data_IF_858301933117
#
_entry.id   IF_858301933117
#
_cell.length_a   1.000
_cell.length_b   1.000
_cell.length_c   1.000
_cell.angle_alpha   90.00
_cell.angle_beta   90.00
_cell.angle_gamma   90.00
#
_symmetry.space_group_name_H-M   'P 1'
#
loop_
_entity.id
_entity.type
_entity.pdbx_description
1 polymer ?
#
# COMPACT_ATOMS: atom_id res chain seq x y z
N UNK A 1 -2.49 -20.83 -33.61
CA UNK A 1 -1.97 -19.28 -33.66
C UNK A 1 -0.98 -19.42 -32.87
N UNK A 2 0.15 -18.64 -33.08
CA UNK A 2 1.06 -18.89 -32.44
C UNK A 2 1.39 -18.42 -31.15
N UNK A 3 1.56 -19.37 -30.23
CA UNK A 3 1.95 -18.90 -28.48
C UNK A 3 3.58 -18.17 -28.78
N UNK A 4 3.44 -17.11 -28.92
CA UNK A 4 4.40 -16.32 -28.73
C UNK A 4 5.08 -15.93 -27.28
N UNK A 5 6.17 -17.29 -27.21
CA UNK A 5 7.05 -16.94 -26.06
C UNK A 5 7.14 -15.44 -25.41
N UNK A 6 6.68 -15.62 -24.29
CA UNK A 6 6.81 -13.62 -23.67
C UNK A 6 7.86 -14.00 -23.32
N UNK A 7 8.80 -12.97 -23.93
CA UNK A 7 10.18 -12.61 -23.56
C UNK A 7 10.24 -11.94 -22.04
N UNK A 8 10.87 -12.33 -21.25
CA UNK A 8 10.66 -11.19 -19.95
C UNK A 8 11.22 -9.83 -20.92
N UNK A 9 9.74 -9.09 -20.39
CA UNK A 9 9.92 -7.49 -20.44
C UNK A 9 10.93 -7.08 -19.21
N UNK A 10 11.68 -6.70 -19.89
CA UNK A 10 13.12 -5.65 -19.13
C UNK A 10 11.78 -4.94 -18.05
N UNK A 11 12.36 -4.52 -17.25
CA UNK A 11 12.06 -3.94 -15.96
C UNK A 11 12.22 -2.14 -16.19
N UNK A 12 12.99 -1.65 -17.83
CA UNK A 12 13.24 -0.62 -18.29
C UNK A 12 11.47 -0.63 -19.57
N UNK A 13 10.88 -1.67 -19.68
CA UNK A 13 10.04 -1.57 -20.63
C UNK A 13 8.47 -1.11 -19.76
N UNK A 14 8.92 -1.45 -18.71
CA UNK A 14 7.71 -1.38 -17.06
C UNK A 14 7.73 -0.05 -16.57
N UNK A 15 9.35 0.43 -16.51
CA UNK A 15 9.52 1.97 -15.83
C UNK A 15 9.91 2.82 -17.00
N UNK A 16 9.66 4.40 -16.34
CA UNK A 16 10.56 5.47 -17.18
C UNK A 16 11.88 5.37 -16.59
N UNK A 17 12.61 4.46 -16.51
CA UNK A 17 14.28 4.82 -16.49
C UNK A 17 15.17 6.01 -16.88
N UNK A 18 14.72 6.59 -17.74
CA UNK A 18 14.75 8.04 -17.89
C UNK A 18 14.75 9.11 -17.39
N UNK A 19 13.44 8.84 -16.64
CA UNK A 19 13.06 9.81 -15.10
C UNK A 19 13.49 9.42 -13.81
N UNK A 20 13.48 7.84 -13.88
CA UNK A 20 13.81 7.41 -12.60
C UNK A 20 15.09 6.46 -12.59
N UNK A 21 16.59 7.03 -12.93
CA UNK A 21 17.30 5.95 -13.21
C UNK A 21 17.06 4.80 -12.08
N UNK A 22 16.47 3.72 -11.97
CA UNK A 22 16.81 2.85 -11.04
C UNK A 22 17.69 2.03 -11.26
N UNK A 23 18.50 1.81 -12.13
CA UNK A 23 19.08 0.31 -12.52
C UNK A 23 20.63 1.08 -12.28
N UNK A 24 20.71 2.29 -11.82
CA UNK A 24 21.76 3.56 -11.67
C UNK A 24 22.12 4.36 -10.72
N UNK A 25 21.42 3.53 -9.20
CA UNK A 25 21.20 5.00 -8.04
C UNK A 25 22.86 5.19 -8.18
N UNK A 26 23.77 5.04 -7.95
CA UNK A 26 25.00 5.96 -7.72
C UNK A 26 25.14 6.83 -8.66
N UNK A 27 24.58 6.85 -10.04
CA UNK A 27 24.76 8.01 -10.61
C UNK A 27 24.53 8.94 -9.97
N UNK A 28 24.64 10.32 -11.06
CA UNK A 28 24.49 12.42 -10.53
C UNK A 28 22.64 12.22 -10.42
N UNK A 29 22.12 11.52 -11.32
CA UNK A 29 21.00 11.63 -11.41
C UNK A 29 20.22 10.67 -10.10
N UNK A 30 20.90 9.70 -10.44
CA UNK A 30 20.27 8.07 -9.05
C UNK A 30 20.25 8.75 -7.75
N UNK A 31 21.58 9.35 -7.66
CA UNK A 31 21.32 10.19 -5.62
C UNK A 31 20.67 11.43 -5.54
N UNK A 32 20.43 11.84 -6.82
CA UNK A 32 19.23 13.39 -6.36
C UNK A 32 18.13 12.63 -6.32
N UNK A 33 17.51 11.54 -7.57
CA UNK A 33 16.15 11.07 -7.08
C UNK A 33 16.16 10.74 -5.03
N UNK A 34 17.22 9.65 -4.97
CA UNK A 34 17.26 9.42 -3.38
C UNK A 34 16.73 10.10 -2.46
N UNK A 35 17.60 11.30 -3.00
CA UNK A 35 17.53 12.23 -2.09
C UNK A 35 16.23 13.64 -2.26
N UNK A 36 15.44 13.59 -3.15
CA UNK A 36 14.31 14.11 -3.25
C UNK A 36 13.39 13.32 -2.67
N UNK A 37 13.35 12.42 -2.70
CA UNK A 37 12.28 11.21 -2.62
C UNK A 37 12.58 11.51 -0.53
N UNK A 38 13.77 11.65 -0.17
CA UNK A 38 13.82 11.65 1.62
C UNK A 38 13.40 12.95 1.77
N UNK A 39 13.56 13.65 1.28
CA UNK A 39 13.34 15.25 1.20
C UNK A 39 11.84 15.68 1.47
N UNK A 40 11.16 14.91 -0.16
CA UNK A 40 9.68 14.99 0.42
C UNK A 40 8.77 14.12 1.37
N UNK A 41 9.30 12.54 2.04
CA UNK A 41 8.85 12.53 3.31
C UNK A 41 9.53 12.98 4.22
N UNK A 42 10.54 13.87 4.74
CA UNK A 42 10.82 14.38 5.64
C UNK A 42 9.63 15.10 5.88
N UNK A 43 9.68 16.25 4.91
CA UNK A 43 9.21 17.49 4.70
C UNK A 43 7.59 17.44 5.42
N UNK A 44 6.70 15.78 4.26
CA UNK A 44 5.26 16.04 4.27
C UNK A 44 4.74 14.93 4.26
N UNK A 45 5.82 13.44 4.86
CA UNK A 45 5.81 11.90 5.41
C UNK A 45 4.66 11.25 4.06
N UNK A 46 5.30 11.82 2.82
CA UNK A 46 4.41 10.75 1.60
C UNK A 46 5.75 11.42 0.62
N UNK A 47 5.82 10.85 -0.61
CA UNK A 47 6.70 10.94 -1.88
C UNK A 47 5.85 10.40 -3.04
N UNK A 48 5.67 10.85 -3.94
CA UNK A 48 4.99 10.42 -5.37
C UNK A 48 6.11 10.82 -6.53
N UNK A 49 5.89 9.90 -7.14
CA UNK A 49 6.73 9.77 -8.54
C UNK A 49 5.59 9.43 -9.29
N UNK A 50 5.54 10.39 -9.82
CA UNK A 50 4.57 10.64 -11.08
C UNK A 50 4.84 10.02 -12.20
N UNK A 51 4.23 9.15 -13.38
CA UNK A 51 4.43 8.61 -14.50
C UNK A 51 5.81 7.48 -14.27
N UNK A 52 5.68 6.74 -13.43
CA UNK A 52 6.63 6.03 -13.08
C UNK A 52 6.60 4.77 -13.98
N UNK A 53 5.30 4.39 -14.26
CA UNK A 53 5.17 3.49 -15.18
C UNK A 53 5.26 4.11 -16.21
N UNK A 54 5.73 3.41 -17.71
CA UNK A 54 5.14 3.78 -18.97
C UNK A 54 3.83 3.38 -19.32
N UNK A 55 3.06 4.04 -20.02
CA UNK A 55 1.84 4.24 -20.33
C UNK A 55 1.50 2.59 -20.95
N UNK A 56 2.13 2.32 -21.77
CA UNK A 56 1.39 0.68 -22.13
C UNK A 56 1.79 -0.32 -20.65
N UNK A 57 2.54 -0.11 -20.16
CA UNK A 57 3.00 -1.42 -18.78
C UNK A 57 1.18 -1.05 -17.37
N UNK A 58 1.52 0.56 -17.66
CA UNK A 58 0.08 0.94 -16.97
C UNK A 58 -0.86 0.14 -17.29
N UNK A 59 -1.53 0.07 -18.71
CA UNK A 59 -2.69 -0.18 -19.38
C UNK A 59 -2.84 -1.34 -19.09
N UNK A 60 -2.10 -2.47 -19.84
CA UNK A 60 -1.71 -4.11 -18.89
C UNK A 60 -1.71 -4.42 -18.09
N UNK A 61 -1.16 -3.69 -16.99
CA UNK A 61 -0.96 -3.66 -15.42
C UNK A 61 -2.92 -3.62 -14.75
N UNK A 62 -3.17 -2.38 -15.62
CA UNK A 62 -4.95 -2.44 -14.84
C UNK A 62 -5.92 -3.04 -15.74
N UNK A 63 -6.02 -3.89 -16.97
CA UNK A 63 -6.22 -5.09 -17.68
C UNK A 63 -6.14 -6.24 -16.31
N UNK A 64 -4.62 -6.50 -16.08
CA UNK A 64 -4.83 -7.65 -14.93
C UNK A 64 -5.34 -7.56 -13.77
N UNK A 65 -5.35 -6.41 -12.80
CA UNK A 65 -5.61 -5.90 -12.42
C UNK A 65 -7.42 -6.43 -12.04
N UNK A 66 -8.11 -5.88 -12.97
CA UNK A 66 -9.19 -5.86 -13.28
C UNK A 66 -9.84 -7.22 -13.83
N UNK A 67 -9.29 -7.69 -14.04
CA UNK A 67 -9.35 -9.45 -14.24
C UNK A 67 -9.32 -10.22 -13.12
N UNK A 68 -8.45 -9.80 -11.77
CA UNK A 68 -8.11 -10.43 -10.69
C UNK A 68 -9.21 -9.45 -10.02
N UNK A 69 -9.69 -8.51 -9.96
CA UNK A 69 -10.89 -8.08 -9.24
C UNK A 69 -11.77 -8.51 -8.68
N UNK A 70 -12.26 -9.73 -9.30
CA UNK A 70 -13.43 -10.65 -8.65
C UNK A 70 -13.37 -11.64 -7.96
N UNK A 71 -11.78 -11.69 -7.52
CA UNK A 71 -11.19 -12.74 -6.26
C UNK A 71 -10.50 -11.87 -5.32
N UNK A 72 -10.90 -10.88 -4.91
CA UNK A 72 -10.74 -9.62 -3.90
C UNK A 72 -12.14 -10.26 -3.12
N UNK A 73 -11.28 -10.38 -1.52
CA UNK A 73 -12.40 -10.45 -0.49
C UNK A 73 -12.68 -9.16 0.15
N UNK A 74 -13.78 -9.02 0.23
CA UNK A 74 -14.59 -7.87 1.37
C UNK A 74 -14.19 -7.89 2.87
N UNK A 75 -13.42 -7.12 3.03
CA UNK A 75 -12.46 -7.07 4.61
C UNK A 75 -13.58 -6.40 5.70
N UNK A 76 -13.17 -6.65 6.46
CA UNK A 76 -14.47 -5.72 7.27
C UNK A 76 -15.29 -4.34 7.07
N UNK A 77 -16.16 -4.28 7.48
CA UNK A 77 -16.64 -2.65 7.15
C UNK A 77 -16.88 -1.56 7.61
N UNK A 78 -16.18 -2.07 9.26
CA UNK A 78 -16.11 -1.08 10.31
C UNK A 78 -15.07 -1.57 11.03
N UNK A 79 -13.99 -0.31 11.20
CA UNK A 79 -12.65 -0.76 12.08
C UNK A 79 -12.63 0.70 12.53
N UNK A 80 -11.55 0.46 13.25
CA UNK A 80 -10.71 1.87 14.55
C UNK A 80 -9.79 2.02 13.64
N UNK A 81 -9.17 3.47 14.28
CA UNK A 81 -7.48 3.88 13.57
C UNK A 81 -6.77 2.62 14.06
N UNK A 82 -7.15 1.87 15.01
CA UNK A 82 -5.76 1.15 15.76
C UNK A 82 -6.31 -0.54 15.00
N UNK A 83 -6.71 -0.86 14.26
CA UNK A 83 -7.94 -1.90 13.97
C UNK A 83 -7.08 -3.11 14.93
N UNK A 84 -6.46 -3.78 15.79
CA UNK A 84 -5.86 -5.01 16.51
C UNK A 84 -5.54 -4.27 17.57
N UNK A 85 -4.99 -3.23 17.91
CA UNK A 85 -4.02 -2.37 18.80
C UNK A 85 -5.27 -2.01 20.09
N UNK A 86 -6.39 -2.18 19.92
CA UNK A 86 -7.00 -1.70 20.94
C UNK A 86 -6.94 -1.53 22.39
N UNK A 87 -5.64 -2.29 23.04
CA UNK A 87 -4.72 -2.20 23.88
C UNK A 87 -4.08 -1.48 24.69
N UNK A 88 -3.51 -0.21 23.42
CA UNK A 88 -2.65 0.61 23.41
C UNK A 88 -2.92 1.41 24.53
N UNK A 89 -4.22 1.91 24.59
CA UNK A 89 -4.76 2.90 25.67
C UNK A 89 -5.02 2.14 26.91
N UNK A 90 -5.03 0.77 26.80
CA UNK A 90 -5.81 -0.22 28.25
C UNK A 90 -7.05 -0.13 28.08
N UNK A 91 -7.65 -1.28 28.94
CA UNK A 91 -9.14 -1.90 28.91
C UNK A 91 -10.08 -0.69 29.38
N UNK A 92 -9.58 0.42 30.06
CA UNK A 92 -10.52 1.62 30.79
C UNK A 92 -10.31 2.50 30.21
N UNK A 93 -10.59 2.99 28.98
CA UNK A 93 -10.63 4.17 28.07
C UNK A 93 -12.73 4.31 27.94
N UNK A 94 -12.49 5.79 28.16
CA UNK A 94 -14.02 6.17 27.58
C UNK A 94 -14.50 5.66 26.24
N UNK A 95 -15.62 6.05 26.00
CA UNK A 95 -16.73 5.53 24.43
C UNK A 95 -16.15 5.91 23.59
N UNK A 96 -15.89 7.68 23.51
CA UNK A 96 -15.53 8.16 22.36
C UNK A 96 -14.14 8.08 22.38
N UNK A 97 -13.09 7.25 23.22
CA UNK A 97 -11.70 7.33 22.49
C UNK A 97 -11.21 6.40 21.74
N UNK A 98 -9.67 7.48 21.33
CA UNK A 98 -9.88 7.13 18.94
C UNK A 98 -9.78 5.61 18.83
N UNK A 99 -9.66 4.56 20.22
CA UNK A 99 -9.29 3.45 19.77
C UNK A 99 -10.67 2.14 19.81
N UNK A 100 -12.04 2.87 20.12
CA UNK A 100 -13.00 2.83 20.52
C UNK A 100 -13.92 3.02 18.98
N UNK A 101 -13.13 4.09 18.29
CA UNK A 101 -14.14 4.75 17.30
C UNK A 101 -13.95 4.40 15.79
N UNK A 102 -14.51 3.63 15.45
CA UNK A 102 -14.80 2.65 14.39
C UNK A 102 -15.38 3.77 13.09
N UNK A 103 -14.96 3.56 12.18
CA UNK A 103 -15.83 3.86 10.38
C UNK A 103 -15.57 3.25 9.83
N UNK A 104 -16.36 3.67 8.57
CA UNK A 104 -16.84 2.84 7.61
C UNK A 104 -15.66 2.44 6.91
N UNK A 105 -15.49 1.23 6.66
CA UNK A 105 -14.82 0.46 5.24
C UNK A 105 -15.22 -0.46 4.94
N UNK A 106 -15.13 0.22 3.26
CA UNK A 106 -15.90 -0.85 1.99
C UNK A 106 -14.43 -0.60 1.47
N UNK A 107 -13.91 -2.09 1.26
CA UNK A 107 -13.00 -2.49 0.10
C UNK A 107 -12.56 -3.53 0.17
N UNK A 108 -12.34 -4.24 -1.20
CA UNK A 108 -12.00 -5.67 -0.78
C UNK A 108 -10.49 -5.85 -1.48
N UNK A 109 -9.63 -6.62 -0.86
CA UNK A 109 -8.60 -7.06 -1.29
C UNK A 109 -8.30 -8.54 -1.85
N UNK A 110 -7.43 -8.55 -3.28
CA UNK A 110 -6.80 -9.67 -4.31
C UNK A 110 -5.39 -9.81 -3.09
N UNK A 111 -5.69 -10.92 -2.53
CA UNK A 111 -3.83 -10.96 -2.25
C UNK A 111 -2.70 -11.30 -2.75
N UNK A 112 -1.80 -11.83 -2.57
CA UNK A 112 -0.66 -12.05 -3.28
C UNK A 112 -0.77 -13.53 -3.90
N UNK A 113 -1.08 -14.43 -3.40
CA UNK A 113 -1.43 -15.78 -3.51
C UNK A 113 -2.22 -16.13 -4.83
N UNK A 114 -2.91 -15.56 -4.79
CA UNK A 114 -3.83 -15.24 -5.89
C UNK A 114 -3.24 -14.21 -7.53
N UNK A 115 -2.37 -13.72 -7.20
CA UNK A 115 -1.73 -13.17 -8.44
C UNK A 115 -0.78 -13.87 -9.18
N UNK A 116 -1.03 -13.99 -10.27
CA UNK A 116 -0.16 -15.05 -11.49
C UNK A 116 1.52 -14.21 -11.44
N UNK A 117 2.15 -15.37 -11.41
CA UNK A 117 3.68 -14.70 -11.38
C UNK A 117 4.11 -14.15 -12.55
N UNK A 118 3.33 -14.64 -13.12
CA UNK A 118 4.27 -14.03 -14.81
C UNK A 118 3.48 -12.83 -15.20
N UNK A 119 2.62 -11.74 -14.31
CA UNK A 119 2.02 -10.71 -14.19
C UNK A 119 2.91 -9.80 -14.20
N UNK A 120 2.62 -8.47 -14.97
CA UNK A 120 3.68 -7.69 -14.79
C UNK A 120 4.00 -7.07 -13.45
N UNK A 121 2.39 -6.96 -12.67
CA UNK A 121 2.80 -6.93 -11.40
C UNK A 121 3.67 -7.53 -10.34
N UNK A 122 3.69 -8.74 -10.66
CA UNK A 122 4.73 -9.62 -9.70
C UNK A 122 6.08 -9.23 -10.36
N UNK A 123 6.17 -9.28 -11.90
CA UNK A 123 7.58 -9.16 -12.48
C UNK A 123 8.03 -7.58 -11.60
N UNK A 124 7.26 -6.20 -12.00
CA UNK A 124 7.57 -4.97 -10.82
C UNK A 124 8.20 -5.45 -9.67
N UNK A 125 7.23 -5.62 -8.85
CA UNK A 125 7.33 -6.38 -7.10
C UNK A 125 8.62 -7.44 -6.90
N UNK A 126 8.97 -8.29 -7.86
CA UNK A 126 9.95 -8.87 -7.80
C UNK A 126 11.70 -8.09 -8.77
N UNK A 127 11.51 -6.87 -9.38
CA UNK A 127 12.50 -6.31 -9.73
C UNK A 127 13.79 -6.03 -8.02
N UNK A 128 14.48 -6.59 -8.28
CA UNK A 128 15.65 -5.98 -7.76
C UNK A 128 16.03 -4.06 -7.69
N UNK A 129 15.47 -3.73 -8.68
CA UNK A 129 15.83 -2.28 -8.97
C UNK A 129 14.75 -1.60 -7.72
N UNK A 130 13.55 -1.92 -7.68
CA UNK A 130 12.38 -1.53 -6.98
C UNK A 130 13.26 -1.74 -5.52
N UNK A 131 13.45 -3.05 -5.11
CA UNK A 131 13.52 -3.48 -3.37
C UNK A 131 15.22 -2.63 -3.54
N UNK A 132 16.02 -2.45 -4.57
CA UNK A 132 16.98 -1.15 -4.01
C UNK A 132 16.60 -0.17 -4.10
N UNK A 133 15.60 0.34 -4.48
CA UNK A 133 15.49 2.25 -4.35
C UNK A 133 14.68 1.81 -3.35
N UNK A 134 13.90 1.35 -2.27
CA UNK A 134 12.82 1.41 -1.10
C UNK A 134 14.43 0.78 -0.32
N UNK A 135 15.04 0.22 -0.37
CA UNK A 135 16.60 0.86 0.46
C UNK A 135 17.31 1.59 0.94
N UNK A 136 17.32 2.45 -0.43
CA UNK A 136 18.19 3.20 -0.62
C UNK A 136 17.46 4.34 0.04
N UNK A 137 15.95 4.91 -0.08
CA UNK A 137 14.98 5.83 0.36
C UNK A 137 15.46 5.50 2.12
N UNK A 138 15.35 4.38 2.31
CA UNK A 138 15.04 4.13 4.37
C UNK A 138 16.39 4.34 4.40
N UNK A 139 17.74 4.91 3.79
CA UNK A 139 19.17 4.52 4.55
C UNK A 139 19.40 2.83 4.80
N UNK A 140 19.06 2.09 4.00
CA UNK A 140 19.99 0.98 4.32
C UNK A 140 20.39 0.19 3.55
N UNK A 141 21.43 -0.80 3.66
CA UNK A 141 21.89 -1.31 3.05
C UNK A 141 21.57 -2.48 2.21
N UNK A 142 20.34 -2.74 2.97
CA UNK A 142 19.84 -4.04 2.60
C UNK A 142 18.48 -3.98 2.71
N UNK A 143 17.26 -4.12 1.58
CA UNK A 143 15.81 -4.73 2.18
C UNK A 143 15.49 -5.94 1.96
N UNK A 144 14.97 -6.16 2.40
CA UNK A 144 13.90 -7.87 2.08
C UNK A 144 12.52 -7.18 1.23
N UNK A 145 12.37 -8.21 0.11
CA UNK A 145 10.79 -8.64 -0.04
C UNK A 145 10.32 -9.01 0.63
N UNK A 146 9.00 -9.20 1.55
CA UNK A 146 8.26 -9.55 2.73
C UNK A 146 8.05 -11.22 1.94
N UNK A 147 8.49 -12.25 2.73
CA UNK A 147 8.23 -13.48 2.43
C UNK A 147 7.02 -13.78 3.26
N UNK A 148 6.14 -13.11 2.99
CA UNK A 148 4.62 -13.86 3.60
C UNK A 148 3.97 -14.01 2.05
N UNK A 149 3.14 -15.16 1.96
CA UNK A 149 2.43 -15.61 0.71
C UNK A 149 1.06 -15.04 0.69
N UNK A 150 0.64 -14.23 0.88
CA UNK A 150 -0.63 -13.39 0.98
C UNK A 150 -0.72 -11.85 0.93
N UNK A 151 0.63 -11.36 1.76
CA UNK A 151 0.61 -10.06 2.36
C UNK A 151 2.06 -8.81 1.37
N UNK A 152 2.76 -9.72 0.69
CA UNK A 152 3.82 -9.38 0.18
C UNK A 152 3.36 -8.24 -1.18
N UNK A 153 2.06 -8.65 -1.81
CA UNK A 153 1.84 -7.71 -2.90
C UNK A 153 0.06 -8.16 -2.63
N UNK A 154 -0.52 -7.06 -2.32
CA UNK A 154 -1.79 -6.56 -2.82
C UNK A 154 -2.77 -5.76 -3.42
N UNK A 155 -3.68 -6.67 -4.06
CA UNK A 155 -4.35 -5.12 -5.10
C UNK A 155 -5.87 -4.44 -3.96
N UNK A 156 -5.70 -3.77 -3.67
CA UNK A 156 -7.50 -3.20 -2.92
C UNK A 156 -7.80 -2.08 -3.99
N UNK A 157 -9.11 -3.05 -4.20
CA UNK A 157 -10.42 -2.99 -4.61
C UNK A 157 -11.42 -1.99 -4.14
N UNK A 158 -11.62 -1.09 -4.80
CA UNK A 158 -12.95 -0.12 -4.40
C UNK A 158 -14.06 0.21 -5.48
N UNK A 159 -14.88 -0.51 -5.08
CA UNK A 159 -16.32 -0.28 -6.44
C UNK A 159 -16.83 1.20 -5.61
N UNK A 160 -17.69 1.88 -6.52
CA UNK A 160 -18.44 2.67 -6.20
C UNK A 160 -18.79 2.90 -4.50
N UNK A 161 -19.07 3.95 -4.04
CA UNK A 161 -19.12 4.12 -2.07
C UNK A 161 -18.25 2.94 -1.69
N UNK A 162 -17.17 2.66 -2.24
CA UNK A 162 -15.86 2.17 -1.66
C UNK A 162 -14.96 2.79 -1.08
N UNK A 163 -14.16 2.79 0.51
CA UNK A 163 -13.58 3.88 1.09
C UNK A 163 -12.90 3.04 2.54
N UNK A 164 -11.58 3.51 2.58
CA UNK A 164 -11.26 3.11 4.11
C UNK A 164 -11.34 3.97 4.78
N UNK A 165 -11.66 4.06 5.93
CA UNK A 165 -11.54 4.71 7.20
C UNK A 165 -9.83 5.28 7.50
N UNK A 166 -9.93 6.33 8.63
CA UNK A 166 -8.80 6.58 9.36
C UNK A 166 -7.88 5.13 9.42
N UNK A 167 -6.54 5.09 9.91
CA UNK A 167 -5.96 4.51 10.02
C UNK A 167 -4.42 4.25 10.18
N UNK A 168 -3.74 3.81 10.93
CA UNK A 168 -2.10 3.66 10.72
C UNK A 168 -1.37 2.31 9.94
N UNK A 169 -1.06 2.23 9.66
CA UNK A 169 0.22 0.95 8.92
C UNK A 169 0.66 0.58 10.02
N UNK A 170 1.28 -0.76 9.82
CA UNK A 170 2.60 -1.24 10.89
C UNK A 170 3.54 -1.03 10.41
N UNK A 171 3.87 -0.80 9.14
CA UNK A 171 4.88 -0.58 8.20
C UNK A 171 5.45 0.85 8.04
N UNK A 172 6.96 0.91 8.51
CA UNK A 172 7.27 2.12 8.62
C UNK A 172 7.37 3.29 7.22
N UNK A 173 7.16 2.75 6.24
CA UNK A 173 7.26 3.28 4.57
C UNK A 173 6.37 2.45 4.03
N UNK A 174 5.16 2.57 3.67
CA UNK A 174 4.65 2.02 2.88
C UNK A 174 4.75 2.53 1.27
N UNK A 175 4.66 1.32 0.35
CA UNK A 175 4.90 1.63 -0.90
C UNK A 175 3.40 1.06 -1.90
N UNK A 176 3.06 2.12 -2.57
CA UNK A 176 1.81 1.95 -3.59
C UNK A 176 2.24 2.15 -4.55
N UNK A 177 1.21 1.88 -5.83
CA UNK A 177 1.49 1.68 -7.34
C UNK A 177 -0.62 2.35 -7.22
N UNK A 178 -0.63 3.11 -7.64
CA UNK A 178 -2.38 4.02 -8.15
C UNK A 178 -2.47 3.14 -9.99
N UNK A 179 -2.87 1.99 -9.50
CA UNK A 179 -3.22 1.33 -11.29
C UNK A 179 -4.46 2.21 -11.94
N UNK A 180 -5.59 2.32 -11.34
CA UNK A 180 -6.78 2.77 -11.99
C UNK A 180 -7.20 4.15 -10.84
N UNK A 181 -7.27 5.54 -10.81
CA UNK A 181 -8.02 6.06 -10.15
C UNK A 181 -9.78 6.04 -10.40
N UNK A 182 -10.72 6.50 -9.80
CA UNK A 182 -12.20 6.18 -9.74
C UNK A 182 -12.55 7.74 -10.23
N UNK A 183 -13.94 7.82 -10.63
CA UNK A 183 -14.25 9.02 -11.80
C UNK A 183 -13.87 10.52 -11.15
N UNK A 184 -14.41 9.73 -9.48
CA UNK A 184 -14.26 10.94 -8.52
C UNK A 184 -14.04 10.22 -7.03
N UNK A 185 -13.95 11.33 -6.03
CA UNK A 185 -13.19 10.65 -4.69
C UNK A 185 -12.76 9.71 -4.49
N UNK A 186 -12.13 8.69 -3.63
CA UNK A 186 -10.96 7.94 -3.56
C UNK A 186 -9.73 8.68 -3.28
N UNK A 187 -10.10 9.95 -2.89
CA UNK A 187 -8.88 10.67 -2.63
C UNK A 187 -8.15 10.35 -1.23
N UNK A 188 -6.96 9.94 -1.48
CA UNK A 188 -5.83 9.63 0.04
C UNK A 188 -5.33 11.11 0.94
N UNK A 189 -6.12 10.88 1.70
CA UNK A 189 -6.23 11.92 2.59
C UNK A 189 -5.01 11.25 4.12
N UNK A 190 -4.41 12.05 4.36
CA UNK A 190 -3.64 11.73 5.55
C UNK A 190 -3.38 13.07 6.92
N UNK A 191 -2.82 12.61 7.99
CA UNK A 191 -2.55 13.72 8.82
C UNK A 191 -1.37 13.30 9.38
N UNK A 192 0.47 14.17 9.06
CA UNK A 192 1.31 13.47 8.60
C UNK A 192 1.98 13.33 10.49
N UNK A 193 2.37 12.45 10.68
CA UNK A 193 3.47 12.49 12.20
C UNK A 193 2.46 12.80 13.38
N UNK A 194 0.96 12.36 13.43
CA UNK A 194 0.19 12.98 14.09
C UNK A 194 0.99 12.22 15.53
N UNK A 195 1.28 10.89 15.53
CA UNK A 195 1.96 10.01 16.91
C UNK A 195 3.79 9.94 16.76
N UNK A 196 4.07 9.42 17.66
CA UNK A 196 5.42 9.13 17.49
C UNK A 196 5.56 7.51 18.52
N UNK A 197 6.72 7.26 18.93
CA UNK A 197 7.30 6.19 19.41
C UNK A 197 6.79 6.39 20.68
N UNK A 198 6.44 7.25 21.69
CA UNK A 198 6.38 7.96 22.98
C UNK A 198 4.76 8.42 23.04
N UNK A 199 4.34 8.55 22.22
CA UNK A 199 3.27 9.24 22.46
C UNK A 199 2.05 9.03 20.91
N UNK A 200 0.81 8.33 21.31
CA UNK A 200 -0.08 8.60 20.36
C UNK A 200 -1.09 9.32 20.03
N UNK A 201 -0.76 10.21 20.91
CA UNK A 201 -1.40 11.71 20.83
C UNK A 201 -3.08 11.81 20.44
N UNK A 202 -3.94 11.38 20.94
CA UNK A 202 -4.78 10.57 20.95
C UNK A 202 -6.30 11.84 20.95
N UNK A 203 -5.78 12.95 21.46
CA UNK A 203 -6.41 14.48 21.56
C UNK A 203 -6.63 14.77 19.75
N UNK A 204 -4.96 14.65 19.44
CA UNK A 204 -4.63 15.15 17.91
C UNK A 204 -5.40 14.30 17.21
N UNK A 205 -5.61 12.92 16.92
CA UNK A 205 -6.41 12.18 16.81
C UNK A 205 -7.58 11.80 16.74
N UNK A 206 -8.22 12.26 17.91
CA UNK A 206 -9.57 12.15 18.19
C UNK A 206 -10.42 13.68 17.79
N UNK A 207 -9.63 14.94 17.33
CA UNK A 207 -10.17 16.14 16.42
C UNK A 207 -10.17 15.66 15.19
N UNK A 208 -9.39 14.94 14.54
CA UNK A 208 -9.15 14.76 13.54
C UNK A 208 -10.68 13.91 12.91
N UNK A 209 -10.63 12.74 13.83
CA UNK A 209 -11.90 12.11 13.41
C UNK A 209 -12.89 12.90 13.74
N UNK A 210 -13.04 13.59 14.90
CA UNK A 210 -14.05 14.92 14.65
C UNK A 210 -14.61 15.58 13.52
N UNK A 211 -13.68 15.85 12.79
CA UNK A 211 -13.49 16.22 11.16
C UNK A 211 -12.85 17.69 11.03
N UNK A 212 -12.15 17.69 12.15
CA UNK A 212 -10.82 18.74 12.04
C UNK A 212 -10.08 17.97 10.90
N UNK A 213 -9.57 19.89 9.83
CA UNK A 213 -8.97 19.26 8.41
C UNK A 213 -7.56 20.13 8.98
N UNK A 214 -7.41 20.90 9.87
CA UNK A 214 -5.98 21.93 10.18
C UNK A 214 -4.82 20.95 9.98
N UNK A 215 -4.76 19.51 10.39
CA UNK A 215 -3.71 19.02 9.90
C UNK A 215 -3.52 17.86 8.90
N UNK A 216 -5.43 17.98 7.91
CA UNK A 216 -5.26 17.04 7.03
C UNK A 216 -4.27 17.31 5.61
N UNK A 217 -4.10 16.39 5.26
CA UNK A 217 -3.08 17.06 3.62
C UNK A 217 -4.08 15.84 2.83
N UNK A 218 -4.47 15.96 1.55
CA UNK A 218 -4.58 15.52 0.23
C UNK A 218 -3.44 15.26 -0.06
N UNK A 219 -2.71 13.45 -0.97
CA UNK A 219 -1.90 13.35 -1.40
C UNK A 219 -2.54 13.02 -3.02
N UNK A 220 -2.26 13.85 -3.95
CA UNK A 220 -2.68 13.94 -5.50
C UNK A 220 -2.11 12.64 -6.08
N UNK A 221 -2.63 11.62 -5.94
CA UNK A 221 -2.37 10.10 -6.08
C UNK A 221 -2.94 9.80 -8.21
N UNK A 222 -1.84 9.52 -9.18
CA UNK A 222 -2.25 10.01 -10.61
C UNK A 222 -1.90 8.11 -10.63
N UNK A 223 -2.41 7.97 -11.34
CA UNK A 223 -2.21 6.18 -11.83
C UNK A 223 -0.97 6.46 -12.57
N UNK A 224 -0.36 5.04 -12.42
CA UNK A 224 0.84 4.91 -13.10
C UNK A 224 2.29 5.20 -12.01
N UNK A 225 1.60 6.27 -10.79
CA UNK A 225 2.52 6.67 -9.99
C UNK A 225 3.17 5.93 -8.63
N UNK A 226 4.22 5.76 -8.94
CA UNK A 226 4.73 5.05 -7.41
C UNK A 226 5.04 5.80 -6.46
N UNK A 227 4.35 5.47 -4.98
CA UNK A 227 4.27 6.50 -3.86
C UNK A 227 4.88 5.42 -2.60
N UNK A 228 5.54 6.49 -2.05
CA UNK A 228 6.25 6.04 -0.71
C UNK A 228 5.59 6.78 0.60
N UNK A 229 4.91 6.38 1.62
CA UNK A 229 4.25 7.15 2.96
C UNK A 229 4.61 6.69 3.95
N UNK A 230 4.69 7.12 4.97
CA UNK A 230 4.94 7.01 6.53
C UNK A 230 3.79 6.72 7.33
N UNK A 231 3.33 5.52 7.07
CA UNK A 231 1.73 5.09 7.17
C UNK A 231 1.61 4.71 8.96
N UNK A 232 2.74 4.39 9.11
CA UNK A 232 3.09 4.25 10.89
C UNK A 232 2.57 4.96 12.02
N UNK A 233 3.19 6.63 11.79
CA UNK A 233 2.94 7.70 12.06
C UNK A 233 2.16 8.49 11.87
N UNK A 234 1.82 8.39 10.51
CA UNK A 234 0.77 9.11 9.83
C UNK A 234 -0.83 8.57 9.71
N UNK A 235 -1.73 9.06 10.28
CA UNK A 235 -3.60 8.41 10.32
C UNK A 235 -3.43 8.52 8.78
N UNK A 236 -4.10 8.30 8.32
CA UNK A 236 -4.20 8.15 6.89
C UNK A 236 -5.86 7.44 6.28
N UNK A 237 -6.38 7.61 4.90
CA UNK A 237 -7.68 7.22 4.99
C UNK A 237 -7.53 7.02 3.34
N UNK A 238 -8.78 6.92 2.75
CA UNK A 238 -9.10 6.61 1.29
C UNK A 238 -10.95 7.28 1.27
N UNK A 239 -11.13 8.34 0.56
CA UNK A 239 -12.97 8.92 0.65
C UNK A 239 -13.01 8.12 -0.11
N UNK A 240 -14.87 7.99 0.24
CA UNK A 240 -15.56 7.30 -0.89
C UNK A 240 -15.12 7.28 -2.65
N UNK A 241 -15.37 6.38 -3.09
CA UNK A 241 -15.55 6.33 -3.81
C UNK A 241 -16.40 6.92 -5.05
N UNK A 242 -16.23 7.66 -5.69
CA UNK A 242 -17.68 8.20 -6.66
C UNK A 242 -17.70 7.50 -8.39
N UNK A 243 -18.73 7.04 -9.02
CA UNK A 243 -18.58 6.53 -10.57
C UNK A 243 -18.62 5.55 -9.95
N UNK A 244 -18.90 4.62 -11.28
CA UNK A 244 -18.56 2.94 -11.54
C UNK A 244 -17.70 2.20 -11.86
N UNK A 245 -16.34 3.04 -12.36
CA UNK A 245 -15.12 2.87 -12.64
C UNK A 245 -14.19 2.82 -10.85
N UNK A 246 -13.90 0.97 -11.33
CA UNK A 246 -13.44 0.83 -9.89
C UNK A 246 -11.98 1.86 -9.46
N UNK A 247 -11.44 1.89 -7.93
CA UNK A 247 -10.59 1.96 -8.01
C UNK A 247 -9.35 1.12 -7.48
N UNK A 248 -8.55 1.46 -8.14
CA UNK A 248 -7.81 -0.14 -7.89
C UNK A 248 -5.79 0.33 -7.53
N UNK A 249 -5.52 -0.12 -6.57
CA UNK A 249 -3.92 0.12 -5.65
C UNK A 249 -3.48 -0.64 -5.21
N UNK A 250 -2.37 -0.91 -5.95
CA UNK A 250 -1.16 -2.05 -5.21
C UNK A 250 -0.47 -1.85 -4.95
N UNK A 251 -0.49 -2.59 -3.19
CA UNK A 251 0.02 -2.93 -2.42
C UNK A 251 1.68 -3.64 -2.39
N UNK A 252 2.97 -2.24 -2.40
CA UNK A 252 4.50 -3.58 -1.87
C UNK A 252 4.66 -3.69 -0.69
N UNK A 253 5.11 -4.82 0.07
CA UNK A 253 5.47 -4.68 1.42
C UNK A 253 6.89 -5.43 1.19
N UNK A 254 7.37 -4.47 1.97
CA UNK A 254 9.45 -4.81 1.91
C UNK A 254 9.78 -5.37 3.73
N UNK A 255 10.94 -5.90 4.09
CA UNK A 255 11.24 -6.22 5.32
C UNK A 255 12.91 -6.04 5.52
N UNK A 256 13.02 -5.74 7.16
CA UNK A 256 14.23 -5.19 7.37
C UNK A 256 15.08 -6.61 7.24
N UNK A 257 14.29 -7.93 8.00
CA UNK A 257 14.79 -9.05 8.11
C UNK A 257 14.55 -10.14 6.50
N UNK A 258 15.41 -11.17 6.35
CA UNK A 258 15.06 -12.32 5.44
C UNK A 258 13.89 -12.95 6.30
N UNK A 259 13.14 -13.81 5.08
CA UNK A 259 12.31 -14.37 5.78
C UNK A 259 11.01 -14.32 6.58
N UNK A 260 10.65 -12.61 6.91
CA UNK A 260 9.40 -11.91 7.40
C UNK A 260 8.15 -12.46 6.90
N UNK A 261 7.51 -12.69 7.72
CA UNK A 261 6.29 -12.90 7.53
C UNK A 261 4.88 -12.29 8.13
N UNK A 262 3.83 -11.69 7.46
CA UNK A 262 3.12 -11.24 7.63
C UNK A 262 1.99 -11.97 9.27
N UNK A 263 1.46 -10.79 10.16
CA UNK A 263 0.62 -11.97 10.64
C UNK A 263 -0.29 -12.73 10.01
N UNK A 264 -1.10 -14.00 10.52
CA UNK A 264 -1.62 -14.59 10.05
C UNK A 264 -3.23 -13.95 10.48
N UNK A 265 -3.44 -14.05 11.74
CA UNK A 265 -4.49 -13.29 12.18
C UNK A 265 -5.04 -12.01 11.13
N UNK A 266 -4.05 -10.78 10.41
CA UNK A 266 -3.82 -10.09 9.44
C UNK A 266 -4.80 -10.64 7.80
N UNK A 267 -3.72 -11.48 7.80
CA UNK A 267 -4.04 -12.30 6.53
C UNK A 267 -5.81 -12.93 6.25
N UNK A 268 -6.33 -13.59 7.38
CA UNK A 268 -7.53 -13.98 7.87
C UNK A 268 -8.62 -12.81 7.46
N UNK A 269 -8.29 -11.83 7.88
CA UNK A 269 -9.04 -11.05 7.90
C UNK A 269 -9.16 -9.80 6.95
N UNK A 270 -8.04 -9.94 6.27
CA UNK A 270 -8.08 -9.55 5.02
C UNK A 270 -7.78 -9.90 3.63
N UNK A 271 -7.87 -11.42 3.66
CA UNK A 271 -8.11 -12.13 2.37
C UNK A 271 -8.95 -13.29 2.72
N UNK A 272 -9.42 -13.22 3.91
CA UNK A 272 -10.61 -14.17 4.04
C UNK A 272 -10.23 -15.86 4.28
N UNK A 273 -11.20 -16.45 4.85
CA UNK A 273 -11.06 -17.93 5.66
C UNK A 273 -10.20 -18.99 4.84
N UNK A 274 -10.48 -18.68 3.91
CA UNK A 274 -9.72 -19.52 2.84
C UNK A 274 -8.05 -19.45 3.38
N UNK A 275 -6.98 -18.33 3.93
CA UNK A 275 -6.20 -18.32 4.39
C UNK A 275 -5.93 -19.28 5.35
N UNK A 276 -6.87 -19.74 6.52
CA UNK A 276 -6.81 -20.70 7.47
C UNK A 276 -6.97 -22.22 7.03
N UNK A 277 -7.76 -21.98 5.92
CA UNK A 277 -7.64 -23.70 5.39
C UNK A 277 -6.51 -23.79 4.72
N UNK A 278 -5.76 -23.63 3.89
CA UNK A 278 -4.59 -23.48 3.19
C UNK A 278 -3.96 -23.09 4.05
N UNK A 279 -3.45 -22.86 5.33
CA UNK A 279 -2.33 -22.88 6.03
C UNK A 279 -2.13 -24.41 7.31
N UNK A 280 -3.69 -24.98 7.42
CA UNK A 280 -3.93 -25.69 7.95
C UNK A 280 -3.65 -27.11 7.23
N UNK A 281 -4.01 -26.99 5.80
CA UNK A 281 -3.17 -28.12 4.85
C UNK A 281 -1.98 -28.18 5.21
N UNK A 282 -1.40 -27.28 4.80
CA UNK A 282 0.27 -27.09 4.71
C UNK A 282 1.15 -27.88 6.12
N UNK A 283 0.25 -27.46 7.14
CA UNK A 283 1.08 -27.94 8.29
C UNK A 283 0.56 -30.05 8.42
N UNK A 284 -0.45 -30.33 7.51
CA UNK A 284 -1.19 -31.27 7.86
C UNK A 284 0.02 -32.21 6.87
N UNK A 285 0.57 -31.58 5.75
CA UNK A 285 1.15 -31.85 4.75
C UNK A 285 2.78 -32.39 4.82
#
# INVERSE_FOLDING_TARGET
MSAAAQTIADIGELVDLDTYPLDNLDSGQGRMLVTSIQASLEADGAASLPNFLRPWALEMMVAEAEALAPLAFDGPTSVSPYFFNYDIAGADVPDGHPTRREGRRNLGQVAYDLIPRESLLCRLYHSDLITRLVARVRNKTQLFRLADRYQSLNISVMNEGGCQQWHFDRGQLVTTLLLQAAESGGVFEYAPRIRNDEDEHFDDVAAVLDGDRSRVHELNLEPGALNLFQGHYSMHRVTPVVGTRRRLQTIFAFADEPDTHGNLKSSILHYGPRVSELELDRHLS
#
